data_IF_231063487802
#
_entry.id   IF_231063487802
#
_cell.length_a   1.000
_cell.length_b   1.000
_cell.length_c   1.000
_cell.angle_alpha   90.00
_cell.angle_beta   90.00
_cell.angle_gamma   90.00
#
_symmetry.space_group_name_H-M   'P 1'
#
loop_
_entity.id
_entity.type
_entity.pdbx_description
1 polymer ?
#
# COMPACT_ATOMS: atom_id res chain seq x y z
N UNK A 1 4.75 -15.06 -7.52
CA UNK A 1 3.95 -14.96 -6.68
C UNK A 1 3.84 -13.91 -6.19
N UNK A 2 2.45 -13.49 -5.60
CA UNK A 2 1.32 -12.54 -5.43
C UNK A 2 1.01 -12.67 -4.01
N UNK A 3 1.32 -11.88 -3.02
CA UNK A 3 0.76 -11.78 -1.38
C UNK A 3 -0.99 -11.11 -1.75
N UNK A 4 -1.79 -11.92 -0.56
CA UNK A 4 -3.34 -12.11 -0.24
C UNK A 4 -3.10 -11.39 1.31
N UNK A 5 -4.64 -10.83 1.55
CA UNK A 5 -4.74 -9.97 2.52
C UNK A 5 -3.83 -10.85 3.92
N UNK A 6 -4.36 -12.62 3.80
CA UNK A 6 -4.69 -13.38 5.25
C UNK A 6 -2.16 -13.34 5.36
N UNK A 7 -1.74 -13.12 4.57
CA UNK A 7 -0.25 -12.45 4.44
C UNK A 7 0.51 -11.50 5.25
N UNK A 8 -0.63 -9.92 4.92
CA UNK A 8 -1.12 -8.88 5.63
C UNK A 8 -1.10 -9.33 6.77
N UNK A 9 -2.32 -10.10 7.32
CA UNK A 9 -3.03 -10.17 8.37
C UNK A 9 -1.61 -11.04 9.68
N UNK A 10 -0.99 -11.92 8.74
CA UNK A 10 0.15 -12.43 9.88
C UNK A 10 1.14 -11.24 9.65
N UNK A 11 1.71 -10.71 9.24
CA UNK A 11 2.90 -9.68 9.18
C UNK A 11 2.37 -8.50 10.20
N UNK A 12 1.10 -7.93 10.32
CA UNK A 12 0.68 -7.17 11.50
C UNK A 12 0.52 -7.59 12.71
N UNK A 13 -0.10 -9.30 12.77
CA UNK A 13 0.37 -9.71 14.34
C UNK A 13 2.08 -10.43 14.59
N UNK A 14 2.73 -9.65 13.58
CA UNK A 14 4.28 -10.00 14.38
C UNK A 14 5.12 -8.57 14.65
N UNK A 15 4.02 -7.47 13.92
CA UNK A 15 4.82 -6.24 14.25
C UNK A 15 5.69 -6.22 15.65
N UNK A 16 4.82 -6.91 17.37
CA UNK A 16 5.36 -6.67 18.42
C UNK A 16 5.61 -7.79 18.87
N UNK A 17 6.21 -8.60 17.50
CA UNK A 17 6.48 -9.97 17.93
C UNK A 17 5.67 -10.87 17.74
N UNK A 18 5.83 -12.13 16.98
CA UNK A 18 4.79 -13.35 17.46
C UNK A 18 5.40 -14.38 17.80
N UNK A 19 4.90 -15.13 18.70
CA UNK A 19 4.66 -16.81 18.52
C UNK A 19 4.20 -17.31 17.51
N UNK A 20 4.35 -18.32 17.19
CA UNK A 20 3.61 -19.26 15.93
C UNK A 20 3.18 -20.36 16.91
N UNK A 21 2.42 -20.89 16.17
CA UNK A 21 1.68 -22.06 17.28
C UNK A 21 1.13 -22.97 15.86
N UNK A 22 1.33 -22.60 14.87
CA UNK A 22 0.11 -23.37 14.34
C UNK A 22 1.29 -23.82 12.42
N UNK A 23 0.56 -24.90 11.98
CA UNK A 23 1.52 -25.33 10.74
C UNK A 23 1.16 -24.16 9.65
N UNK A 24 -0.38 -23.87 9.70
CA UNK A 24 -0.82 -23.27 8.67
C UNK A 24 -0.31 -21.45 8.82
N UNK A 25 -0.17 -20.45 9.73
CA UNK A 25 0.60 -19.81 9.66
C UNK A 25 2.25 -19.74 9.39
N UNK A 26 2.68 -21.17 9.90
CA UNK A 26 4.01 -21.40 9.30
C UNK A 26 4.50 -21.35 7.93
N UNK A 27 3.20 -21.68 7.13
CA UNK A 27 3.12 -21.87 5.88
C UNK A 27 3.22 -20.67 5.06
N UNK A 28 2.36 -19.83 5.40
CA UNK A 28 2.33 -18.39 5.50
C UNK A 28 3.44 -17.27 5.20
N UNK A 29 4.20 -17.71 6.53
CA UNK A 29 5.55 -17.39 6.59
C UNK A 29 6.67 -18.12 5.69
N UNK A 30 6.49 -18.86 5.52
CA UNK A 30 7.34 -19.39 4.27
C UNK A 30 6.84 -18.74 2.68
N UNK A 31 5.59 -18.25 2.81
CA UNK A 31 5.22 -17.87 1.07
C UNK A 31 5.70 -16.42 1.60
N UNK A 32 5.61 -15.72 2.67
CA UNK A 32 6.07 -14.47 2.34
C UNK A 32 7.68 -14.32 2.65
N UNK A 33 8.03 -15.16 3.06
CA UNK A 33 9.82 -15.11 2.95
C UNK A 33 10.54 -15.49 1.43
N UNK A 34 9.75 -16.24 1.19
CA UNK A 34 9.90 -16.86 -1.08
C UNK A 34 9.64 -15.31 -1.09
N UNK A 35 8.71 -14.77 -1.44
CA UNK A 35 8.38 -13.33 -2.13
C UNK A 35 9.58 -12.37 -1.78
N UNK A 36 9.78 -12.11 -0.32
CA UNK A 36 11.09 -11.48 -0.15
C UNK A 36 11.56 -11.34 1.15
N UNK A 37 12.73 -12.13 1.59
CA UNK A 37 12.86 -12.65 2.85
C UNK A 37 13.83 -11.71 3.72
N UNK A 38 13.19 -10.44 3.48
CA UNK A 38 14.05 -8.78 4.19
C UNK A 38 13.11 -8.66 5.05
N UNK A 39 11.53 -9.36 4.75
CA UNK A 39 9.80 -8.95 5.34
C UNK A 39 10.00 -9.44 6.43
N UNK A 40 10.55 -10.83 7.03
CA UNK A 40 10.44 -11.64 8.41
C UNK A 40 11.86 -12.08 8.78
N UNK A 41 12.16 -11.48 10.06
CA UNK A 41 12.99 -12.70 10.44
C UNK A 41 12.32 -13.64 11.47
N UNK A 42 13.24 -14.29 11.19
CA UNK A 42 12.96 -15.80 11.72
C UNK A 42 13.64 -16.06 13.25
N UNK A 43 13.59 -16.17 14.49
CA UNK A 43 13.89 -16.18 15.79
C UNK A 43 13.80 -17.86 15.82
N UNK A 44 15.06 -18.27 16.50
CA UNK A 44 15.15 -19.51 17.15
C UNK A 44 14.59 -19.36 18.57
N UNK A 45 14.11 -20.99 18.66
CA UNK A 45 13.38 -20.87 20.44
C UNK A 45 14.46 -20.32 21.06
N UNK A 46 15.87 -20.98 21.15
CA UNK A 46 16.68 -20.40 22.62
C UNK A 46 16.56 -18.83 22.68
N UNK A 47 16.25 -18.20 21.56
CA UNK A 47 16.10 -16.61 21.68
C UNK A 47 15.06 -15.97 22.00
N UNK A 48 14.11 -17.31 21.60
CA UNK A 48 12.33 -16.92 22.31
C UNK A 48 12.51 -17.27 23.91
N UNK A 49 13.03 -18.13 24.22
CA UNK A 49 13.23 -18.73 25.76
C UNK A 49 13.52 -17.63 26.57
N UNK A 50 14.18 -16.79 25.98
CA UNK A 50 14.52 -15.21 26.96
C UNK A 50 13.61 -14.45 26.97
N UNK A 51 12.68 -14.45 26.00
CA UNK A 51 11.30 -13.51 26.20
C UNK A 51 10.12 -14.07 26.75
N UNK A 52 10.26 -15.50 26.25
CA UNK A 52 9.03 -16.30 27.04
C UNK A 52 9.44 -17.83 27.70
N UNK A 53 9.47 -17.61 28.81
CA UNK A 53 10.19 -18.92 29.75
C UNK A 53 9.54 -20.35 29.29
N UNK A 54 8.12 -20.23 29.05
CA UNK A 54 7.59 -21.23 29.00
C UNK A 54 8.10 -22.11 27.28
N UNK A 55 8.85 -21.08 26.43
CA UNK A 55 9.02 -22.11 25.51
C UNK A 55 10.72 -22.64 25.85
N UNK A 56 11.09 -22.49 26.72
CA UNK A 56 12.25 -23.11 27.33
C UNK A 56 11.93 -24.42 27.76
N UNK A 57 10.75 -24.70 28.22
CA UNK A 57 9.79 -26.08 28.52
C UNK A 57 9.35 -26.60 27.68
N UNK A 58 9.23 -26.61 26.16
CA UNK A 58 9.16 -27.24 25.49
C UNK A 58 9.98 -28.28 24.67
N UNK A 59 9.76 -29.46 24.72
CA UNK A 59 10.68 -30.45 24.72
C UNK A 59 9.97 -31.65 23.40
N UNK A 60 11.01 -31.99 22.49
CA UNK A 60 10.96 -32.65 21.50
C UNK A 60 9.88 -32.74 20.27
N UNK A 61 8.75 -32.90 20.08
CA UNK A 61 7.93 -32.80 19.26
C UNK A 61 6.79 -31.75 19.51
N UNK A 62 6.69 -31.30 20.62
CA UNK A 62 6.41 -29.69 20.78
C UNK A 62 7.27 -28.51 20.84
N UNK A 63 8.37 -28.79 20.02
CA UNK A 63 9.44 -28.02 19.57
C UNK A 63 9.12 -27.29 17.89
N UNK A 64 7.95 -28.32 17.50
CA UNK A 64 7.65 -28.06 15.74
C UNK A 64 6.18 -27.77 16.20
N UNK A 65 5.98 -26.07 15.47
CA UNK A 65 6.67 -25.46 14.22
C UNK A 65 6.64 -24.09 15.36
N UNK A 66 7.22 -24.37 16.45
CA UNK A 66 7.19 -22.59 17.39
C UNK A 66 8.93 -22.20 17.09
N UNK A 67 8.53 -21.07 16.44
CA UNK A 67 9.57 -19.92 16.05
C UNK A 67 8.78 -18.94 16.04
N UNK A 68 9.76 -17.85 16.25
CA UNK A 68 9.41 -16.71 16.55
C UNK A 68 9.67 -15.25 15.12
N UNK A 69 8.45 -14.94 15.27
CA UNK A 69 8.46 -14.07 14.03
C UNK A 69 8.55 -12.93 14.41
N UNK A 70 9.84 -11.20 13.56
CA UNK A 70 9.54 -10.58 13.88
C UNK A 70 9.44 -9.99 12.12
N UNK A 71 8.39 -8.67 12.28
CA UNK A 71 8.20 -8.15 11.04
C UNK A 71 9.85 -7.23 11.04
N UNK A 72 10.15 -7.15 9.95
CA UNK A 72 11.29 -5.99 9.60
C UNK A 72 10.81 -4.87 9.15
N UNK A 73 11.59 -3.71 9.27
CA UNK A 73 11.25 -2.12 8.46
C UNK A 73 10.55 -2.38 7.04
N UNK A 74 11.40 -3.58 6.67
CA UNK A 74 10.79 -3.16 4.84
C UNK A 74 9.10 -3.92 5.18
N UNK A 75 9.40 -4.88 5.47
CA UNK A 75 7.87 -5.64 5.48
C UNK A 75 7.13 -4.70 6.21
N UNK A 76 7.06 -3.78 7.29
CA UNK A 76 5.89 -2.96 7.61
C UNK A 76 5.64 -1.99 6.49
N UNK A 77 6.93 -1.36 5.59
CA UNK A 77 6.69 -0.66 4.90
C UNK A 77 6.01 -1.22 3.40
N UNK A 78 5.87 -2.49 3.52
CA UNK A 78 5.32 -3.16 2.31
C UNK A 78 3.72 -3.13 3.18
N UNK A 79 3.44 -3.36 4.14
CA UNK A 79 1.97 -3.54 4.65
C UNK A 79 1.84 -1.92 4.72
N UNK A 80 2.02 -1.34 5.23
CA UNK A 80 2.08 0.12 4.61
C UNK A 80 1.76 0.44 3.06
N UNK A 81 2.25 0.26 2.16
CA UNK A 81 2.15 0.08 1.12
C UNK A 81 0.69 -0.45 0.51
N UNK A 82 0.99 -1.46 0.86
CA UNK A 82 -0.48 -2.65 0.15
C UNK A 82 -1.79 -1.94 1.03
N UNK A 83 -1.90 -1.36 2.50
CA UNK A 83 -2.83 -0.48 2.86
C UNK A 83 -3.01 0.98 2.28
N UNK A 84 -2.05 1.08 2.35
CA UNK A 84 -1.86 2.69 1.23
C UNK A 84 -2.67 2.36 -0.15
N UNK A 85 -2.58 1.48 -0.83
CA UNK A 85 -2.92 0.77 -2.29
C UNK A 85 -4.60 0.57 -2.15
N UNK A 86 -4.75 0.24 -1.05
CA UNK A 86 -6.54 -0.08 -0.33
C UNK A 86 -7.04 1.25 0.23
N UNK A 87 -6.46 1.89 1.16
CA UNK A 87 -6.68 3.15 1.61
C UNK A 87 -7.00 4.80 0.63
N UNK A 88 -6.28 3.96 -0.71
CA UNK A 88 -6.03 5.43 -1.91
C UNK A 88 -7.11 6.06 -2.09
N UNK A 89 -7.55 7.26 -1.54
CA UNK A 89 -8.96 7.65 -2.51
C UNK A 89 -8.44 8.78 -3.53
N UNK A 90 -9.95 8.82 -4.23
CA UNK A 90 -9.50 9.69 -5.40
C UNK A 90 -10.04 11.35 -4.72
N UNK A 91 -9.06 11.90 -5.92
CA UNK A 91 -9.68 13.33 -5.34
C UNK A 91 -10.17 14.03 -6.87
N UNK A 92 -11.05 14.86 -6.97
CA UNK A 92 -10.91 16.04 -7.81
C UNK A 92 -10.91 17.63 -7.54
N UNK A 93 -9.95 18.13 -8.20
CA UNK A 93 -9.54 19.37 -7.93
C UNK A 93 -10.09 20.14 -9.20
N UNK A 94 -10.59 21.40 -9.12
CA UNK A 94 -11.22 22.08 -10.46
C UNK A 94 -10.81 23.71 -10.46
N UNK A 95 -10.14 23.72 -9.31
CA UNK A 95 -9.62 25.02 -9.75
C UNK A 95 -7.63 25.22 -8.92
N UNK A 96 -7.39 26.30 -9.39
CA UNK A 96 -7.04 26.98 -10.91
C UNK A 96 -7.37 25.90 -12.20
N UNK A 97 -7.25 24.61 -12.11
CA UNK A 97 -6.83 23.62 -13.14
C UNK A 97 -7.76 22.13 -12.97
N UNK A 98 -8.87 21.83 -13.78
CA UNK A 98 -9.42 20.32 -13.11
C UNK A 98 -7.66 19.21 -13.01
N UNK A 99 -7.76 18.35 -11.95
CA UNK A 99 -7.10 17.08 -11.85
C UNK A 99 -7.59 16.53 -11.01
N UNK A 100 -7.30 14.98 -11.89
CA UNK A 100 -8.12 13.61 -10.37
C UNK A 100 -6.91 13.26 -10.33
N UNK A 101 -6.65 13.19 -9.17
CA UNK A 101 -5.46 12.69 -8.11
C UNK A 101 -5.69 11.21 -7.19
N UNK A 102 -4.62 10.52 -7.08
CA UNK A 102 -4.81 9.52 -5.68
C UNK A 102 -3.74 10.05 -4.57
N UNK A 103 -4.48 9.84 -3.87
CA UNK A 103 -3.78 10.51 -2.31
C UNK A 103 -4.63 9.34 -1.43
N UNK A 104 -3.98 9.35 0.30
CA UNK A 104 -4.25 8.69 1.00
C UNK A 104 -5.61 9.52 2.17
N UNK A 105 -5.35 10.83 2.03
CA UNK A 105 -6.42 11.71 2.36
C UNK A 105 -6.39 13.59 1.83
N UNK A 106 -7.06 14.18 2.26
CA UNK A 106 -7.44 15.61 1.58
C UNK A 106 -6.04 16.60 0.96
N UNK A 107 -5.33 16.15 2.14
CA UNK A 107 -3.88 16.97 2.57
C UNK A 107 -3.06 16.38 2.25
N UNK A 108 -2.50 15.38 1.25
CA UNK A 108 -1.94 14.67 0.78
C UNK A 108 -2.36 15.06 -0.57
N UNK A 109 -3.58 14.93 -0.74
CA UNK A 109 -4.38 15.27 -2.11
C UNK A 109 -4.08 16.61 -2.61
N UNK A 110 -4.36 17.46 -1.87
CA UNK A 110 -3.55 19.26 -1.97
C UNK A 110 -1.99 19.41 -2.23
N UNK A 111 -1.25 18.25 -1.36
CA UNK A 111 0.40 18.12 -1.50
C UNK A 111 0.48 17.98 -3.44
N UNK A 112 -0.18 16.89 -3.43
CA UNK A 112 0.17 16.34 -5.00
C UNK A 112 -0.02 17.45 -5.84
N UNK A 113 -1.24 17.93 -5.85
CA UNK A 113 -1.90 18.85 -6.67
C UNK A 113 -1.10 20.24 -7.24
N UNK A 114 -0.56 20.52 -5.70
CA UNK A 114 0.29 22.19 -5.49
C UNK A 114 1.72 21.36 -6.33
N UNK A 115 2.23 20.45 -5.88
CA UNK A 115 3.76 20.10 -6.30
C UNK A 115 4.01 19.46 -7.97
N UNK A 116 2.15 19.09 -8.60
CA UNK A 116 2.33 17.96 -9.56
C UNK A 116 1.48 19.15 -10.72
N UNK A 117 0.70 20.34 -10.22
CA UNK A 117 -0.23 20.53 -11.09
C UNK A 117 -0.39 22.13 -11.33
N UNK A 118 -0.54 22.47 -10.43
CA UNK A 118 -0.51 24.38 -9.48
C UNK A 118 0.85 24.62 -10.37
N UNK A 119 0.38 25.44 -11.47
CA UNK A 119 1.90 26.45 -12.14
C UNK A 119 2.19 27.72 -11.38
N UNK A 120 2.01 27.46 -9.87
CA UNK A 120 2.41 28.69 -9.15
C UNK A 120 2.78 28.18 -7.44
N UNK A 121 3.70 28.30 -6.89
CA UNK A 121 4.35 27.59 -5.64
C UNK A 121 3.17 28.51 -4.35
N UNK A 122 2.61 29.09 -5.07
CA UNK A 122 1.58 30.65 -4.23
C UNK A 122 0.43 30.02 -3.90
N UNK A 123 -0.03 28.88 -4.21
CA UNK A 123 -1.70 28.51 -4.14
C UNK A 123 -1.46 28.55 -2.68
N UNK A 124 -1.92 29.50 -1.89
CA UNK A 124 -1.99 29.35 0.01
C UNK A 124 -3.20 29.68 -0.14
N UNK A 125 -4.26 28.92 -0.64
CA UNK A 125 -5.78 29.08 -0.33
C UNK A 125 -6.21 28.69 -1.08
N UNK A 126 -6.76 26.60 -0.93
CA UNK A 126 -7.21 25.52 -1.26
C UNK A 126 -8.90 26.32 -0.34
N UNK A 127 -9.92 26.52 -0.86
CA UNK A 127 -11.43 26.36 -0.37
C UNK A 127 -11.63 24.98 0.01
N UNK A 128 -11.92 24.61 1.17
CA UNK A 128 -12.77 23.23 1.25
C UNK A 128 -13.79 22.87 0.46
N UNK A 129 -14.24 23.51 -0.92
CA UNK A 129 -15.03 23.08 -1.29
C UNK A 129 -14.40 22.65 -2.97
N UNK A 130 -13.24 23.18 -3.07
CA UNK A 130 -12.74 22.97 -4.21
C UNK A 130 -11.81 21.26 -4.62
N UNK A 131 -11.65 20.31 -3.49
CA UNK A 131 -11.00 18.97 -3.04
C UNK A 131 -12.60 18.38 -2.96
N UNK A 132 -12.65 17.22 -3.84
CA UNK A 132 -13.71 16.77 -3.98
C UNK A 132 -13.41 15.32 -4.11
N UNK A 133 -13.57 14.79 -2.73
CA UNK A 133 -13.31 13.07 -2.45
C UNK A 133 -14.13 12.34 -3.72
N UNK A 134 -13.84 11.17 -4.94
CA UNK A 134 -14.69 10.66 -5.21
C UNK A 134 -14.35 9.26 -5.47
N UNK A 135 -15.48 8.20 -5.72
CA UNK A 135 -15.22 6.72 -5.37
C UNK A 135 -14.04 6.29 -6.67
N UNK A 136 -13.70 4.75 -6.44
CA UNK A 136 -12.71 5.02 -7.18
C UNK A 136 -13.58 4.25 -8.56
N UNK A 137 -14.07 3.91 -9.14
CA UNK A 137 -15.06 3.36 -9.99
C UNK A 137 -15.71 4.43 -10.86
N UNK A 138 -15.64 5.58 -10.14
CA UNK A 138 -16.20 6.86 -11.19
C UNK A 138 -14.39 7.69 -11.42
N UNK A 139 -13.52 7.13 -10.34
CA UNK A 139 -12.36 7.67 -11.27
C UNK A 139 -11.67 6.82 -11.84
N UNK A 140 -11.65 5.56 -12.18
CA UNK A 140 -11.30 4.84 -13.15
C UNK A 140 -12.00 4.86 -14.58
N UNK A 141 -13.52 5.38 -14.72
CA UNK A 141 -14.22 5.58 -15.82
C UNK A 141 -13.47 6.99 -16.34
N UNK A 142 -13.39 7.86 -15.33
CA UNK A 142 -12.58 9.11 -15.63
C UNK A 142 -11.46 8.71 -16.38
N UNK A 143 -10.22 8.09 -15.95
CA UNK A 143 -9.02 7.40 -16.35
C UNK A 143 -9.15 7.42 -17.21
N UNK A 144 -10.14 6.15 -17.66
CA UNK A 144 -10.23 5.61 -19.17
C UNK A 144 -10.49 6.23 -20.28
N UNK A 145 -11.16 7.40 -19.84
CA UNK A 145 -11.63 8.19 -21.00
C UNK A 145 -10.60 9.19 -21.24
N UNK A 146 -9.34 9.18 -21.24
CA UNK A 146 -8.44 9.95 -21.86
C UNK A 146 -8.11 9.68 -22.80
N UNK A 147 -8.30 10.32 -23.58
CA UNK A 147 -7.81 10.09 -25.11
C UNK A 147 -5.85 10.48 -25.66
N UNK A 148 -5.15 9.68 -26.02
CA UNK A 148 -4.03 10.58 -26.71
C UNK A 148 -4.72 11.88 -27.89
N UNK A 149 -3.09 12.11 -28.49
CA UNK A 149 -3.04 13.53 -29.06
C UNK A 149 -4.02 12.89 -30.51
N UNK A 150 -3.98 11.69 -30.87
CA UNK A 150 -4.95 10.70 -31.94
C UNK A 150 -6.29 10.95 -31.64
N UNK A 151 -6.71 10.86 -30.20
CA UNK A 151 -8.36 10.51 -30.27
C UNK A 151 -8.49 8.79 -29.42
N UNK A 152 -7.55 8.56 -29.69
CA UNK A 152 -7.28 6.86 -29.08
C UNK A 152 -7.29 6.51 -27.47
N UNK A 153 -8.08 6.21 -26.88
CA UNK A 153 -8.63 5.77 -25.42
C UNK A 153 -7.04 4.87 -25.32
N UNK A 154 -6.44 4.54 -23.94
CA UNK A 154 -5.72 3.63 -23.49
C UNK A 154 -6.51 1.91 -23.56
N UNK A 155 -5.29 1.34 -23.75
CA UNK A 155 -5.56 0.23 -23.58
C UNK A 155 -6.10 -0.69 -22.67
N UNK A 156 -6.40 -1.76 -22.08
CA UNK A 156 -6.51 -2.41 -20.77
C UNK A 156 -5.21 -2.23 -19.80
N UNK A 157 -4.26 -3.02 -19.99
CA UNK A 157 -3.26 -3.22 -19.44
C UNK A 157 -2.42 -1.75 -18.96
N UNK A 158 -2.69 -0.93 -19.76
CA UNK A 158 -2.04 0.04 -19.03
C UNK A 158 -2.61 0.95 -18.13
N UNK A 159 -4.24 0.94 -18.76
CA UNK A 159 -5.09 1.31 -17.32
C UNK A 159 -4.95 0.69 -16.42
N UNK A 160 -5.06 -0.55 -15.83
CA UNK A 160 -4.84 -1.62 -15.55
C UNK A 160 -3.52 -1.56 -14.44
N UNK A 161 -2.18 -1.31 -15.44
CA UNK A 161 -1.20 -1.04 -15.09
C UNK A 161 -0.87 0.26 -13.76
N UNK A 162 -1.44 1.36 -14.74
CA UNK A 162 -1.43 2.51 -13.96
C UNK A 162 -1.91 3.49 -12.70
N UNK A 163 -3.72 2.85 -13.20
CA UNK A 163 -4.56 2.95 -11.72
C UNK A 163 -4.22 2.42 -10.72
N UNK A 164 -3.93 1.13 -10.72
CA UNK A 164 -3.55 0.50 -9.75
C UNK A 164 -1.93 0.93 -9.12
N UNK A 165 -0.79 1.98 -9.59
CA UNK A 165 0.15 1.60 -8.92
C UNK A 165 0.19 2.69 -8.67
N UNK A 166 0.71 2.69 -7.25
CA UNK A 166 0.45 3.92 -6.06
C UNK A 166 1.41 4.92 -6.29
N UNK A 167 2.23 4.88 -6.69
CA UNK A 167 3.25 6.09 -7.25
C UNK A 167 2.85 7.14 -8.30
N UNK A 168 1.90 6.65 -9.24
CA UNK A 168 1.60 7.30 -9.82
C UNK A 168 0.44 8.35 -9.34
N UNK A 169 0.77 9.14 -9.01
CA UNK A 169 -0.63 9.72 -8.08
C UNK A 169 -1.25 10.73 -9.38
N UNK A 170 -0.69 11.74 -10.04
CA UNK A 170 -2.05 12.18 -11.45
C UNK A 170 -2.75 11.13 -12.26
N UNK A 171 -3.48 11.29 -12.05
CA UNK A 171 -4.36 10.58 -12.97
C UNK A 171 -4.76 10.95 -14.10
N UNK A 172 -5.51 12.69 -13.89
CA UNK A 172 -5.92 13.35 -15.30
C UNK A 172 -5.41 14.66 -14.95
N UNK A 173 -5.05 15.72 -15.63
CA UNK A 173 -5.17 16.87 -15.56
C UNK A 173 -5.30 17.86 -16.59
N UNK A 174 -5.99 19.12 -16.22
CA UNK A 174 -6.18 20.31 -17.75
C UNK A 174 -5.31 19.85 -18.71
N UNK A 175 -5.39 19.94 -20.14
CA UNK A 175 -4.17 19.44 -21.49
C UNK A 175 -3.78 20.79 -21.55
N UNK A 176 -4.29 21.79 -21.15
CA UNK A 176 -3.38 23.28 -21.10
C UNK A 176 -2.15 23.31 -20.25
N UNK A 177 -1.69 22.11 -19.70
CA UNK A 177 -0.99 21.78 -18.83
C UNK A 177 0.30 21.21 -19.33
N UNK A 178 0.25 20.47 -20.51
CA UNK A 178 1.11 19.44 -21.29
C UNK A 178 1.38 20.12 -22.75
#
# INVERSE_FOLDING_TARGET
MKLEQKHIDLMKACENVATIWGYGDALLAREIQKFDPSFLKFIDNDELGKYDPEVEKLTGAERMPYFGLILQPDGLAYVERWEGERTMKFYEIHDPYYALIKATDKADAEKVYIESVADTDDYENFQEDEIREVERDYALVMFSQIQDHDGTCAGYDFISKVFNDPDFKVLKMDGSLL
#
